data_IF_426600453443
#
_entry.id   IF_426600453443
#
_cell.length_a   1.000
_cell.length_b   1.000
_cell.length_c   1.000
_cell.angle_alpha   90.00
_cell.angle_beta   90.00
_cell.angle_gamma   90.00
#
_symmetry.space_group_name_H-M   'P 1'
#
loop_
_entity.id
_entity.type
_entity.pdbx_description
1 polymer ?
#
# COMPACT_ATOMS: atom_id res chain seq x y z
N UNK A 1 -17.75 -47.30 -42.18
CA UNK A 1 -18.50 -46.58 -43.03
C UNK A 1 -19.09 -45.68 -41.38
N UNK A 2 -19.17 -45.83 -40.19
CA UNK A 2 -19.52 -45.58 -39.20
C UNK A 2 -18.71 -44.66 -38.28
N UNK A 3 -17.28 -45.13 -37.81
CA UNK A 3 -16.26 -45.52 -37.32
C UNK A 3 -15.58 -43.64 -37.84
N UNK A 4 -15.54 -43.10 -38.92
CA UNK A 4 -14.77 -42.19 -39.07
C UNK A 4 -16.09 -40.76 -38.84
N UNK A 5 -16.85 -41.00 -38.60
CA UNK A 5 -18.04 -40.01 -38.19
C UNK A 5 -18.44 -39.47 -36.65
N UNK A 6 -17.57 -40.60 -35.86
CA UNK A 6 -17.16 -40.13 -34.71
C UNK A 6 -15.97 -39.78 -34.33
N UNK A 7 -14.87 -40.10 -35.09
CA UNK A 7 -13.58 -39.31 -34.80
C UNK A 7 -13.31 -38.15 -35.17
N UNK A 8 -14.51 -37.83 -36.29
CA UNK A 8 -14.56 -36.50 -37.35
C UNK A 8 -15.25 -35.47 -36.21
N UNK A 9 -15.81 -35.63 -35.06
CA UNK A 9 -16.94 -35.11 -34.30
C UNK A 9 -15.97 -35.22 -33.19
N UNK A 10 -15.30 -35.79 -32.51
CA UNK A 10 -14.42 -35.49 -31.66
C UNK A 10 -13.22 -34.69 -31.82
N UNK A 11 -13.08 -34.33 -33.30
CA UNK A 11 -11.88 -33.53 -33.84
C UNK A 11 -12.07 -32.31 -33.63
N UNK A 12 -13.43 -32.49 -34.06
CA UNK A 12 -13.79 -30.67 -33.98
C UNK A 12 -14.55 -30.37 -32.87
N UNK A 13 -14.47 -30.97 -31.92
CA UNK A 13 -14.98 -31.22 -30.49
C UNK A 13 -14.15 -30.40 -29.63
N UNK A 14 -12.48 -31.42 -29.94
CA UNK A 14 -11.01 -30.81 -29.20
C UNK A 14 -10.59 -29.47 -30.21
N UNK A 15 -11.10 -29.12 -31.22
CA UNK A 15 -10.41 -27.67 -32.38
C UNK A 15 -11.42 -26.44 -30.90
N UNK A 16 -12.70 -26.89 -31.18
CA UNK A 16 -13.56 -25.82 -30.32
C UNK A 16 -12.51 -25.61 -29.02
N UNK A 17 -12.75 -26.76 -28.26
CA UNK A 17 -11.98 -26.51 -26.96
C UNK A 17 -10.64 -25.83 -26.85
N UNK A 18 -9.80 -26.41 -27.78
CA UNK A 18 -8.59 -25.73 -28.18
C UNK A 18 -8.89 -23.88 -28.57
N UNK A 19 -9.87 -24.09 -29.24
CA UNK A 19 -9.96 -22.89 -29.53
C UNK A 19 -10.88 -21.50 -28.79
N UNK A 20 -11.69 -22.02 -27.73
CA UNK A 20 -11.93 -21.28 -26.52
C UNK A 20 -10.70 -21.62 -25.36
N UNK A 21 -9.94 -22.20 -25.43
CA UNK A 21 -8.88 -22.02 -24.77
C UNK A 21 -7.25 -20.97 -25.19
N UNK A 22 -7.43 -20.53 -26.35
CA UNK A 22 -6.88 -20.08 -27.09
C UNK A 22 -7.45 -18.32 -27.24
N UNK A 23 -8.55 -18.34 -26.70
CA UNK A 23 -9.37 -16.76 -26.48
C UNK A 23 -9.26 -17.17 -24.71
N UNK A 24 -8.13 -17.24 -24.36
CA UNK A 24 -7.31 -15.83 -22.98
C UNK A 24 -8.00 -14.23 -23.56
N UNK A 25 -8.50 -14.00 -23.01
CA UNK A 25 -8.23 -12.13 -22.90
C UNK A 25 -6.96 -11.62 -23.10
N UNK A 26 -6.58 -11.64 -24.23
CA UNK A 26 -5.70 -10.56 -24.37
C UNK A 26 -5.51 -9.77 -22.93
N UNK A 27 -5.22 -9.77 -21.87
CA UNK A 27 -4.90 -8.62 -21.10
C UNK A 27 -5.05 -7.00 -21.52
N UNK A 28 -5.85 -6.31 -21.69
CA UNK A 28 -5.60 -5.41 -22.73
C UNK A 28 -4.97 -4.33 -22.34
N UNK A 29 -4.62 -4.39 -20.96
CA UNK A 29 -3.12 -3.85 -20.54
C UNK A 29 -1.69 -3.87 -20.74
N UNK A 30 -1.63 -5.09 -21.36
CA UNK A 30 -0.30 -5.70 -21.95
C UNK A 30 0.37 -5.91 -20.46
N UNK A 31 -0.22 -6.11 -19.28
CA UNK A 31 0.61 -6.55 -17.62
C UNK A 31 0.40 -7.94 -17.50
N UNK A 32 1.10 -8.66 -17.08
CA UNK A 32 0.88 -10.25 -16.61
C UNK A 32 -0.39 -10.28 -15.55
N UNK A 33 -1.21 -10.80 -15.49
CA UNK A 33 -2.38 -11.41 -14.79
C UNK A 33 -1.30 -11.52 -13.18
N UNK A 34 -0.52 -12.32 -12.67
CA UNK A 34 0.32 -12.24 -11.34
C UNK A 34 0.65 -11.36 -11.40
N UNK A 35 1.79 -10.31 -11.98
CA UNK A 35 2.02 -9.10 -12.10
C UNK A 35 1.04 -8.53 -11.24
N UNK A 36 -0.48 -7.84 -11.65
CA UNK A 36 -1.73 -7.44 -11.69
C UNK A 36 -2.18 -7.59 -9.73
N UNK A 37 -2.33 -9.14 -9.65
CA UNK A 37 -2.54 -9.63 -8.87
C UNK A 37 -1.95 -9.45 -7.80
N UNK A 38 -0.66 -9.82 -7.62
CA UNK A 38 0.69 -9.27 -6.66
C UNK A 38 0.77 -7.71 -6.20
N UNK A 39 0.27 -7.33 -7.28
CA UNK A 39 0.60 -5.64 -7.41
C UNK A 39 -1.00 -5.16 -5.92
N UNK A 40 -2.05 -5.71 -6.56
CA UNK A 40 -3.35 -5.22 -6.06
C UNK A 40 -2.98 -5.84 -4.88
N UNK A 41 -2.56 -6.86 -4.24
CA UNK A 41 -2.35 -7.31 -2.50
C UNK A 41 -1.56 -6.41 -1.96
N UNK A 42 -0.14 -6.41 -2.59
CA UNK A 42 0.23 -5.58 -2.32
C UNK A 42 0.02 -4.04 -1.88
N UNK A 43 -0.47 -3.17 -2.81
CA UNK A 43 -1.76 -2.06 -2.45
C UNK A 43 -2.56 -1.95 -1.51
N UNK A 44 -3.20 -2.93 -1.32
CA UNK A 44 -4.47 -3.42 -0.37
C UNK A 44 -3.48 -3.20 1.33
N UNK A 45 -2.63 -3.84 1.31
CA UNK A 45 -1.74 -3.83 2.31
C UNK A 45 -0.89 -2.50 3.02
N UNK A 46 -0.24 -1.86 1.90
CA UNK A 46 -0.11 -0.48 2.11
C UNK A 46 -0.89 0.23 2.53
N UNK A 47 -1.76 0.65 1.44
CA UNK A 47 -2.96 0.99 2.27
C UNK A 47 -3.80 1.26 3.45
N UNK A 48 -4.20 0.61 3.71
CA UNK A 48 -4.00 -0.31 5.05
C UNK A 48 -3.69 0.54 5.98
N UNK A 49 -2.06 0.14 6.01
CA UNK A 49 -1.77 0.29 7.16
C UNK A 49 -1.32 1.86 7.57
N UNK A 50 -1.30 2.43 5.87
CA UNK A 50 -0.71 3.89 5.46
C UNK A 50 -2.05 4.67 6.65
N UNK A 51 -3.54 4.30 6.47
CA UNK A 51 -4.80 4.91 7.28
C UNK A 51 -4.43 5.02 8.63
N UNK A 52 -4.42 3.75 9.09
CA UNK A 52 -3.72 3.77 10.38
C UNK A 52 -3.13 4.44 10.88
N UNK A 53 -1.45 4.42 10.18
CA UNK A 53 -0.68 5.01 10.73
C UNK A 53 -0.99 6.72 10.86
N UNK A 54 -1.41 7.13 10.20
CA UNK A 54 -2.26 8.48 10.16
C UNK A 54 -3.18 8.90 11.03
N UNK A 55 -3.93 8.06 11.30
CA UNK A 55 -4.99 8.10 12.40
C UNK A 55 -4.47 7.81 13.68
N UNK A 56 -3.35 6.88 13.91
CA UNK A 56 -2.61 7.27 15.00
C UNK A 56 -2.15 8.56 15.39
N UNK A 57 -1.31 8.76 14.70
CA UNK A 57 -0.29 9.84 14.31
C UNK A 57 -1.34 11.16 14.78
N UNK A 58 -2.62 11.40 14.14
CA UNK A 58 -3.46 12.69 14.02
C UNK A 58 -3.99 12.58 15.78
N UNK A 59 -4.23 11.35 15.80
CA UNK A 59 -4.82 10.74 17.55
C UNK A 59 -3.80 11.57 18.80
N UNK A 60 -2.42 11.40 18.20
CA UNK A 60 -1.32 12.19 18.76
C UNK A 60 -0.82 13.41 19.44
N UNK A 61 -0.75 13.91 17.75
CA UNK A 61 -0.45 15.47 17.63
C UNK A 61 -2.28 16.20 18.32
N UNK A 62 -3.42 15.40 18.12
CA UNK A 62 -4.55 15.90 19.16
C UNK A 62 -4.43 16.21 20.43
N UNK A 63 -3.55 14.83 20.78
CA UNK A 63 -3.31 14.95 22.47
C UNK A 63 -2.05 15.69 22.82
N UNK A 64 -1.38 16.07 22.08
CA UNK A 64 0.13 16.91 22.58
C UNK A 64 -0.71 18.24 22.36
N UNK A 65 -1.41 19.04 21.56
CA UNK A 65 -1.86 20.46 21.57
C UNK A 65 -2.46 20.66 22.96
N UNK A 66 -3.64 19.35 22.90
CA UNK A 66 -4.55 19.60 24.33
C UNK A 66 -3.64 20.03 25.35
N UNK A 67 -2.20 19.07 25.61
CA UNK A 67 -1.76 19.32 26.95
C UNK A 67 -0.56 20.29 26.32
N UNK A 68 -0.37 21.27 25.63
CA UNK A 68 0.11 22.36 26.00
C UNK A 68 -0.55 23.16 25.88
N UNK A 69 -2.40 23.58 25.65
CA UNK A 69 -3.24 24.32 26.31
C UNK A 69 -3.73 24.55 27.48
N UNK A 70 -3.22 23.21 28.14
CA UNK A 70 -3.56 22.95 29.72
C UNK A 70 -2.37 22.73 30.19
N UNK A 71 -1.83 23.71 31.05
CA UNK A 71 -0.72 23.53 31.68
C UNK A 71 -0.42 22.64 32.78
N UNK A 72 -1.95 21.89 32.92
CA UNK A 72 -1.61 20.43 33.97
C UNK A 72 -1.11 19.91 32.98
N UNK A 73 -0.16 18.70 33.23
CA UNK A 73 0.75 17.51 33.27
C UNK A 73 0.33 16.83 33.95
N UNK A 74 -1.40 16.15 33.92
CA UNK A 74 -2.21 15.17 34.95
C UNK A 74 -1.72 13.91 34.27
N UNK A 75 -1.78 13.47 35.74
CA UNK A 75 -1.45 12.11 35.33
C UNK A 75 -2.46 11.17 34.10
N UNK A 76 -3.70 11.58 33.67
CA UNK A 76 -5.02 11.08 33.29
C UNK A 76 -4.03 11.56 31.47
N UNK A 77 -3.62 12.75 31.31
CA UNK A 77 -3.14 13.29 30.08
C UNK A 77 -1.72 11.73 30.04
N UNK A 78 -1.46 11.82 30.64
CA UNK A 78 0.17 11.19 29.85
C UNK A 78 -0.13 9.71 29.86
N UNK A 79 -0.97 9.56 31.01
CA UNK A 79 -1.74 7.90 30.68
C UNK A 79 -1.97 7.87 29.14
N UNK A 80 -3.36 8.87 28.59
CA UNK A 80 -3.96 8.78 27.07
C UNK A 80 -2.53 8.56 26.81
N UNK A 81 -1.46 9.61 25.96
CA UNK A 81 -0.71 10.19 25.66
C UNK A 81 -0.17 8.40 24.94
N UNK A 82 0.38 8.02 26.20
CA UNK A 82 1.22 6.75 26.80
C UNK A 82 0.34 5.55 25.80
N UNK A 83 -1.04 5.34 26.07
CA UNK A 83 -1.85 4.66 25.49
C UNK A 83 -1.73 4.79 23.79
N UNK A 84 -2.39 5.84 23.42
CA UNK A 84 -1.71 6.52 21.87
C UNK A 84 -0.39 5.78 21.34
N UNK A 85 0.76 5.61 21.92
CA UNK A 85 2.13 5.53 21.49
C UNK A 85 2.25 4.40 21.41
N UNK A 86 1.41 3.27 22.56
CA UNK A 86 1.30 1.89 22.33
C UNK A 86 0.76 1.60 21.64
N UNK A 87 -0.71 2.23 21.16
CA UNK A 87 -1.39 1.48 19.50
C UNK A 87 -0.41 1.40 18.41
N UNK A 88 0.52 3.02 18.12
CA UNK A 88 1.13 2.87 17.36
C UNK A 88 2.04 1.45 16.84
N UNK A 89 2.80 1.35 18.10
CA UNK A 89 4.07 0.03 18.08
C UNK A 89 3.19 -1.11 17.51
N UNK A 90 1.75 -1.00 18.27
CA UNK A 90 1.06 -2.33 18.17
C UNK A 90 0.78 -2.44 16.66
N UNK A 91 0.53 -1.49 15.94
CA UNK A 91 -0.02 -1.44 14.58
C UNK A 91 1.26 -1.94 13.87
N UNK A 92 2.43 -1.38 14.12
CA UNK A 92 3.46 -0.85 13.59
C UNK A 92 3.85 -2.98 13.96
N UNK A 93 3.76 -3.62 14.71
CA UNK A 93 4.18 -4.63 15.02
C UNK A 93 3.27 -5.53 13.98
N UNK A 94 1.90 -5.73 14.01
CA UNK A 94 0.93 -6.07 13.03
C UNK A 94 1.34 -5.99 11.16
N UNK A 95 1.47 -4.75 11.20
CA UNK A 95 1.87 -4.35 9.83
C UNK A 95 3.46 -5.02 9.29
N UNK A 96 4.49 -5.61 10.65
CA UNK A 96 5.87 -5.57 10.20
C UNK A 96 5.65 -7.84 9.69
N UNK A 97 4.65 -8.27 10.31
CA UNK A 97 3.79 -9.51 10.31
C UNK A 97 3.04 -9.65 9.27
N UNK A 98 2.37 -8.55 8.86
CA UNK A 98 1.19 -8.93 7.30
C UNK A 98 1.70 -8.47 5.89
N UNK A 99 3.20 -7.64 6.17
CA UNK A 99 3.54 -6.72 5.08
C UNK A 99 3.87 -7.64 4.18
N UNK A 100 3.77 -7.33 2.67
CA UNK A 100 4.01 -8.41 1.46
C UNK A 100 5.31 -7.69 0.57
N UNK A 101 6.40 -9.06 1.07
CA UNK A 101 7.60 -8.67 -0.07
C UNK A 101 7.12 -8.39 -1.38
N UNK A 102 6.54 -6.92 -2.31
CA UNK A 102 6.43 -6.68 -3.58
C UNK A 102 7.73 -7.25 -4.29
N UNK A 103 8.00 -8.34 -5.40
CA UNK A 103 8.78 -8.72 -6.16
C UNK A 103 8.71 -9.49 -7.16
N UNK A 104 7.52 -9.02 -8.16
CA UNK A 104 7.56 -9.58 -9.29
C UNK A 104 8.39 -9.92 -10.33
N UNK A 105 8.14 -10.79 -11.20
CA UNK A 105 8.83 -10.71 -12.17
C UNK A 105 8.50 -9.80 -13.03
N UNK A 106 8.99 -8.73 -14.00
CA UNK A 106 9.04 -7.69 -15.08
C UNK A 106 9.35 -8.17 -16.29
N UNK A 107 8.40 -7.98 -17.36
CA UNK A 107 8.06 -8.70 -18.54
C UNK A 107 7.89 -7.40 -19.43
N UNK A 108 7.39 -6.80 -19.09
CA UNK A 108 7.19 -5.07 -20.09
C UNK A 108 7.92 -4.06 -19.62
N UNK A 109 8.24 -3.11 -20.33
CA UNK A 109 8.78 -1.45 -20.00
C UNK A 109 7.63 -0.81 -18.97
N UNK A 110 6.79 -1.37 -19.71
CA UNK A 110 5.09 -0.96 -18.29
C UNK A 110 4.95 -1.27 -16.92
N UNK A 111 5.39 -2.28 -16.67
CA UNK A 111 5.72 -3.27 -15.19
C UNK A 111 7.16 -2.54 -15.11
N UNK A 112 7.82 -2.52 -15.67
CA UNK A 112 9.07 -1.62 -15.07
C UNK A 112 8.89 -0.16 -14.25
N UNK A 113 8.49 0.58 -14.96
CA UNK A 113 7.84 1.29 -14.69
C UNK A 113 6.66 1.83 -13.26
N UNK A 114 6.40 0.67 -13.14
CA UNK A 114 5.30 0.86 -12.24
C UNK A 114 6.39 -0.38 -10.70
N UNK A 115 6.99 -1.06 -10.79
CA UNK A 115 8.04 -1.74 -10.35
C UNK A 115 8.92 -0.34 -9.69
N UNK A 116 9.11 0.38 -10.24
CA UNK A 116 10.11 1.58 -9.76
C UNK A 116 9.55 2.03 -8.93
N UNK A 117 8.23 2.47 -9.06
CA UNK A 117 7.73 3.81 -8.32
C UNK A 117 7.41 2.41 -7.19
N UNK A 118 7.17 1.64 -7.00
CA UNK A 118 7.29 0.85 -5.81
C UNK A 118 8.46 0.87 -5.40
N UNK A 119 8.99 0.42 -5.82
CA UNK A 119 10.79 0.89 -5.47
C UNK A 119 10.91 2.16 -4.75
N UNK A 120 10.75 3.27 -5.30
CA UNK A 120 10.54 4.67 -4.47
C UNK A 120 10.01 4.81 -3.75
N UNK A 121 8.24 4.28 -3.60
CA UNK A 121 7.32 4.58 -2.23
C UNK A 121 8.37 3.67 -1.12
N UNK A 122 9.11 2.28 -0.97
CA UNK A 122 9.32 2.05 -0.47
C UNK A 122 10.79 2.42 0.13
N UNK A 123 11.59 3.21 -0.67
CA UNK A 123 12.49 3.90 -0.27
C UNK A 123 12.58 5.41 0.62
N UNK A 124 11.17 6.17 0.40
CA UNK A 124 10.64 7.39 0.99
C UNK A 124 9.99 6.72 2.25
N UNK A 125 8.95 5.62 2.15
CA UNK A 125 8.59 5.11 3.64
C UNK A 125 9.70 4.54 4.96
N UNK A 126 11.02 3.92 4.29
CA UNK A 126 11.79 3.84 4.86
C UNK A 126 12.51 4.74 5.49
N UNK A 127 12.62 6.28 4.71
CA UNK A 127 12.79 7.46 5.36
C UNK A 127 11.70 8.25 5.83
N UNK A 128 10.71 7.87 6.11
CA UNK A 128 9.28 8.41 6.60
C UNK A 128 9.83 7.68 7.95
N UNK A 129 10.06 6.39 8.12
CA UNK A 129 10.06 6.04 9.50
C UNK A 129 10.36 6.25 10.57
N UNK A 130 11.99 6.98 10.57
CA UNK A 130 12.62 7.84 11.46
C UNK A 130 11.99 9.50 11.90
N UNK A 131 11.61 10.26 11.29
CA UNK A 131 10.71 11.29 11.51
C UNK A 131 9.51 10.81 12.60
N UNK A 132 8.31 9.90 11.97
CA UNK A 132 7.17 9.13 12.23
C UNK A 132 7.86 8.75 13.75
N UNK A 133 9.03 8.05 14.21
CA UNK A 133 9.21 7.24 15.43
C UNK A 133 9.66 8.78 16.42
N UNK A 134 10.34 9.14 15.59
CA UNK A 134 10.81 10.34 16.89
C UNK A 134 9.45 11.72 17.14
N UNK A 135 8.52 11.90 16.35
CA UNK A 135 6.83 12.00 16.42
C UNK A 135 6.41 11.12 17.55
N UNK A 136 6.11 10.21 17.65
CA UNK A 136 5.58 9.31 18.61
C UNK A 136 6.61 9.55 19.79
N UNK A 137 7.72 9.16 19.97
CA UNK A 137 8.51 9.50 21.38
C UNK A 137 8.82 11.00 21.38
N UNK A 138 8.22 11.83 20.95
CA UNK A 138 8.26 13.94 21.45
C UNK A 138 7.61 13.36 22.48
N UNK A 139 8.48 13.71 23.97
CA UNK A 139 7.97 14.23 25.14
C UNK A 139 8.16 15.24 25.23
N UNK A 140 8.97 16.59 24.86
CA UNK A 140 9.32 17.56 25.16
C UNK A 140 8.63 18.14 24.44
N UNK A 141 8.40 19.92 24.28
CA UNK A 141 7.69 20.53 23.42
C UNK A 141 8.09 20.85 22.29
N UNK A 142 9.36 21.60 22.71
CA UNK A 142 10.77 22.00 21.94
C UNK A 142 10.62 20.50 20.70
N UNK A 143 11.43 19.39 21.26
CA UNK A 143 11.58 17.90 20.21
C UNK A 143 10.29 18.07 19.91
N UNK A 144 8.67 18.15 20.36
CA UNK A 144 7.36 17.96 19.57
C UNK A 144 7.40 18.49 18.39
N UNK A 145 7.73 20.02 18.32
CA UNK A 145 7.92 20.84 17.05
C UNK A 145 8.29 20.43 16.18
N UNK A 146 9.80 20.40 16.43
CA UNK A 146 10.82 19.90 15.06
C UNK A 146 10.48 18.50 14.67
N UNK A 147 10.34 17.78 15.50
CA UNK A 147 9.52 16.30 14.98
C UNK A 147 8.43 16.47 14.04
N UNK A 148 7.55 17.43 14.52
CA UNK A 148 5.88 17.38 13.74
C UNK A 148 6.70 17.71 12.04
N UNK A 149 7.77 18.99 12.43
CA UNK A 149 8.19 19.42 11.02
C UNK A 149 8.69 18.41 10.00
N UNK A 150 9.47 17.56 10.70
CA UNK A 150 9.77 16.34 10.18
C UNK A 150 9.34 15.21 9.61
N UNK A 151 8.83 14.69 10.80
CA UNK A 151 7.05 14.50 10.07
C UNK A 151 6.15 14.86 8.87
N UNK A 152 6.02 15.94 9.04
CA UNK A 152 5.00 16.45 8.09
C UNK A 152 6.11 16.50 6.56
N UNK A 153 7.42 17.07 6.48
CA UNK A 153 8.24 17.38 5.43
C UNK A 153 8.58 15.53 4.73
N UNK A 154 8.69 14.74 5.22
CA UNK A 154 8.80 13.46 4.57
C UNK A 154 7.51 12.78 4.42
N UNK A 155 6.29 12.92 5.42
CA UNK A 155 4.66 12.38 4.61
C UNK A 155 4.06 13.19 3.18
N UNK A 156 5.15 14.32 2.83
CA UNK A 156 4.57 15.22 1.83
C UNK A 156 5.34 14.23 0.60
N UNK A 157 7.08 14.07 1.11
CA UNK A 157 7.56 13.13 0.35
C UNK A 157 6.76 11.67 -0.23
N UNK A 158 6.53 10.69 0.84
CA UNK A 158 5.65 9.56 0.99
C UNK A 158 4.58 9.88 0.20
N UNK A 159 3.81 11.08 0.53
CA UNK A 159 2.37 11.09 -0.21
C UNK A 159 2.88 11.44 -1.93
N UNK A 160 3.77 12.13 -2.06
CA UNK A 160 4.26 12.33 -3.66
C UNK A 160 4.41 10.82 -4.34
N UNK A 161 4.96 9.78 -3.65
CA UNK A 161 5.33 8.75 -4.62
C UNK A 161 4.39 7.56 -4.58
N UNK A 162 3.55 7.81 -3.53
CA UNK A 162 2.20 7.11 -3.73
C UNK A 162 1.00 7.32 -4.55
N UNK A 163 1.35 8.44 -4.79
CA UNK A 163 0.02 9.62 -5.79
C UNK A 163 0.82 9.21 -7.58
N UNK A 164 2.32 9.15 -7.29
CA UNK A 164 2.53 8.29 -8.54
C UNK A 164 2.57 7.11 -8.88
N UNK A 165 2.34 6.41 -7.77
CA UNK A 165 0.82 4.59 -8.50
C UNK A 165 0.04 4.94 -8.53
N UNK A 166 -0.76 5.72 -7.91
CA UNK A 166 -1.79 5.99 -8.47
C UNK A 166 -2.25 6.44 -9.60
N UNK A 167 -1.21 7.30 -10.06
CA UNK A 167 -1.27 8.15 -11.72
C UNK A 167 -0.81 7.13 -12.49
N UNK A 168 -0.28 6.21 -11.95
CA UNK A 168 0.59 4.90 -12.92
C UNK A 168 -0.84 4.34 -13.34
N UNK A 169 -1.27 3.86 -12.05
CA UNK A 169 -2.82 3.20 -12.32
C UNK A 169 -3.30 3.33 -13.27
N UNK A 170 -3.82 4.67 -13.15
CA UNK A 170 -4.85 5.64 -14.09
C UNK A 170 -4.38 5.28 -15.49
N UNK A 171 -3.10 6.09 -15.72
CA UNK A 171 -2.36 5.68 -16.49
C UNK A 171 -2.57 4.34 -17.82
N UNK A 172 -2.70 3.27 -16.83
CA UNK A 172 -2.74 1.90 -17.46
C UNK A 172 -3.68 1.32 -17.16
N UNK A 173 -4.81 2.01 -16.90
CA UNK A 173 -6.11 1.50 -16.47
C UNK A 173 -6.47 0.27 -15.51
N UNK A 174 -5.40 -0.17 -14.60
CA UNK A 174 -5.43 -0.97 -14.09
C UNK A 174 -6.28 -1.26 -12.61
N UNK A 175 -7.15 -0.31 -11.98
CA UNK A 175 -7.72 -0.32 -11.18
C UNK A 175 -7.24 -0.98 -9.58
N UNK A 176 -6.02 -0.37 -9.87
CA UNK A 176 -5.78 -1.07 -8.03
C UNK A 176 -6.10 -0.76 -7.34
N UNK A 177 -6.53 0.85 -7.24
CA UNK A 177 -7.01 1.20 -5.73
C UNK A 177 -8.73 0.94 -5.84
N UNK A 178 -9.16 0.71 -6.79
CA UNK A 178 -10.97 0.52 -6.71
C UNK A 178 -11.53 1.69 -6.78
N UNK A 179 -12.94 1.87 -6.86
CA UNK A 179 -13.33 2.15 -6.57
C UNK A 179 -14.25 1.76 -5.04
N UNK A 180 -14.39 1.67 -3.97
CA UNK A 180 -15.03 1.58 -2.72
C UNK A 180 -15.82 1.56 -2.85
N UNK A 181 -16.40 -0.09 -3.91
CA UNK A 181 -17.98 -0.77 -3.41
C UNK A 181 -18.09 -1.29 -2.10
#
# INVERSE_FOLDING_TARGET
>A
MKRNKTAILLLKSLLFILLLSGCSKENETGFDDQFIADLKDYIQVEAKYKNIEENNINNLNNLYESQTYSMAHSSDGIKKALSQQQAYYEDAIDYSHNKIDFKPKTSSPEEKELYNAIIDFKEKKSSHDFPTIRLVDATYQIDRVNAKEEYEQSLQELNKSWNTIISLSEKYNLNLFGAEE
#
